data_IF_200995375941
#
_entry.id   IF_200995375941
#
_cell.length_a   1.000
_cell.length_b   1.000
_cell.length_c   1.000
_cell.angle_alpha   90.00
_cell.angle_beta   90.00
_cell.angle_gamma   90.00
#
_symmetry.space_group_name_H-M   'P 1'
#
loop_
_entity.id
_entity.type
_entity.pdbx_description
1 polymer ?
#
# COMPACT_ATOMS: atom_id res chain seq x y z
N UNK A 1 32.11 37.32 -16.50
CA UNK A 1 32.05 36.18 -15.57
C UNK A 1 31.42 36.90 -14.43
N UNK A 2 30.56 35.95 -14.02
CA UNK A 2 29.86 36.03 -12.69
C UNK A 2 30.55 36.07 -11.91
N UNK A 3 30.58 36.51 -11.06
CA UNK A 3 31.44 37.43 -9.49
C UNK A 3 30.28 36.11 -8.34
N UNK A 4 31.12 35.10 -8.18
CA UNK A 4 30.32 34.21 -6.93
C UNK A 4 29.94 35.44 -5.46
N UNK A 5 29.15 34.91 -5.12
CA UNK A 5 28.69 35.78 -3.87
C UNK A 5 29.44 34.75 -2.68
N UNK A 6 29.70 35.28 -1.36
CA UNK A 6 30.01 35.44 -0.22
C UNK A 6 28.97 35.42 0.88
N UNK A 7 28.76 34.64 2.05
CA UNK A 7 27.67 34.82 2.92
C UNK A 7 28.57 35.33 4.30
N UNK A 8 27.94 35.96 4.64
CA UNK A 8 28.04 36.01 6.66
C UNK A 8 27.54 34.51 7.10
N UNK A 9 28.00 34.74 8.54
CA UNK A 9 27.68 33.76 9.45
C UNK A 9 25.89 33.39 9.72
N UNK A 10 24.69 34.30 9.12
CA UNK A 10 23.96 34.26 9.44
C UNK A 10 23.54 33.88 7.71
N UNK A 11 23.87 34.00 6.81
CA UNK A 11 23.93 33.48 4.98
C UNK A 11 23.44 34.06 4.77
N UNK A 12 23.84 35.28 5.09
CA UNK A 12 23.32 36.57 4.20
C UNK A 12 24.22 37.22 3.33
N UNK A 13 24.27 37.64 2.14
CA UNK A 13 24.80 37.54 0.49
C UNK A 13 25.91 39.48 1.34
N UNK A 14 26.87 39.46 1.61
CA UNK A 14 27.74 40.67 1.49
C UNK A 14 28.44 41.32 0.22
N UNK A 15 28.09 39.95 -1.00
CA UNK A 15 28.65 41.35 -1.85
C UNK A 15 27.25 40.38 -2.69
N UNK A 16 27.19 41.42 -4.26
CA UNK A 16 26.07 40.08 -4.87
C UNK A 16 26.86 39.58 -6.13
N UNK A 17 26.10 38.39 -5.98
CA UNK A 17 26.82 37.23 -7.23
C UNK A 17 25.98 36.21 -6.81
N UNK A 18 26.59 35.01 -7.50
CA UNK A 18 25.78 33.80 -7.83
C UNK A 18 26.37 33.02 -6.87
N UNK A 19 25.52 31.40 -6.48
CA UNK A 19 25.64 30.67 -5.07
C UNK A 19 25.00 29.53 -5.65
N UNK A 20 25.65 28.26 -5.72
CA UNK A 20 25.01 27.26 -6.28
C UNK A 20 24.33 26.95 -4.25
N UNK A 21 22.92 26.37 -4.70
CA UNK A 21 22.36 26.06 -3.35
C UNK A 21 21.32 24.95 -3.79
N UNK A 22 21.23 24.05 -2.69
CA UNK A 22 20.27 23.07 -2.78
C UNK A 22 18.94 22.99 -1.67
N UNK A 23 17.87 22.69 -2.82
CA UNK A 23 16.69 22.97 -2.44
C UNK A 23 16.22 21.70 -1.69
N UNK A 24 15.07 21.58 -0.83
CA UNK A 24 14.52 20.68 0.05
C UNK A 24 13.30 20.74 -0.07
N UNK A 25 12.13 20.00 0.32
CA UNK A 25 10.87 19.82 0.69
C UNK A 25 10.54 20.66 2.09
N UNK A 26 10.04 21.50 2.10
CA UNK A 26 9.42 22.00 3.41
C UNK A 26 8.98 21.81 4.56
N UNK A 27 8.20 20.37 3.66
CA UNK A 27 7.81 19.26 5.01
C UNK A 27 8.56 18.23 4.60
N UNK A 28 8.54 17.41 3.91
CA UNK A 28 9.57 16.14 3.81
C UNK A 28 10.53 16.07 3.68
N UNK A 29 11.20 17.49 3.67
CA UNK A 29 12.52 17.80 4.51
C UNK A 29 13.65 16.80 2.26
N UNK A 30 12.92 16.00 2.13
CA UNK A 30 13.93 15.16 0.77
C UNK A 30 14.28 16.90 0.20
N UNK A 31 15.75 16.36 -0.62
CA UNK A 31 16.48 16.84 -1.35
C UNK A 31 15.32 16.78 -2.73
N UNK A 32 15.43 17.91 -3.27
CA UNK A 32 14.63 18.11 -4.62
C UNK A 32 15.39 18.77 -5.65
N UNK A 33 16.00 19.53 -5.48
CA UNK A 33 17.51 19.89 -6.69
C UNK A 33 18.38 21.07 -6.58
N UNK A 34 19.46 21.04 -7.50
CA UNK A 34 20.05 22.32 -7.07
C UNK A 34 20.43 23.52 -7.94
N UNK A 35 20.04 24.12 -7.27
CA UNK A 35 19.99 25.53 -8.77
C UNK A 35 21.21 26.40 -8.32
N UNK A 36 21.64 27.44 -9.22
CA UNK A 36 22.04 28.54 -9.42
C UNK A 36 21.20 29.99 -8.54
N UNK A 37 21.66 30.35 -7.85
CA UNK A 37 20.85 31.85 -7.46
C UNK A 37 21.30 32.51 -7.61
N UNK A 38 21.19 33.81 -7.56
CA UNK A 38 21.59 35.36 -7.92
C UNK A 38 21.41 35.92 -6.69
N UNK A 39 22.23 36.30 -5.86
CA UNK A 39 21.77 37.10 -4.74
C UNK A 39 22.43 38.69 -4.65
N UNK A 40 21.63 39.36 -3.95
CA UNK A 40 22.06 40.62 -4.16
C UNK A 40 22.49 41.11 -2.57
N UNK A 41 23.29 41.68 -2.60
CA UNK A 41 23.98 42.29 -0.90
C UNK A 41 22.67 42.41 -0.24
N UNK A 42 23.00 41.74 1.05
CA UNK A 42 21.72 42.21 2.25
C UNK A 42 20.71 40.74 2.24
N UNK A 43 20.63 40.08 0.89
CA UNK A 43 19.50 39.27 0.78
C UNK A 43 20.20 37.68 1.28
N UNK A 44 19.51 36.89 2.06
CA UNK A 44 19.60 35.58 2.58
C UNK A 44 19.54 34.83 1.24
N UNK A 45 19.52 33.21 1.96
CA UNK A 45 19.38 32.20 0.78
C UNK A 45 17.78 31.99 0.76
N UNK A 46 17.53 31.63 -0.22
CA UNK A 46 16.13 31.72 -0.45
C UNK A 46 15.39 30.36 0.36
N UNK A 47 14.50 30.16 0.71
CA UNK A 47 13.68 29.20 1.29
C UNK A 47 13.77 28.04 1.04
N UNK A 48 13.76 27.06 2.01
CA UNK A 48 14.45 25.86 1.97
C UNK A 48 15.50 25.62 1.18
N UNK A 49 16.42 25.90 1.29
CA UNK A 49 17.69 25.24 0.61
C UNK A 49 18.83 25.95 1.46
N UNK A 50 19.78 25.27 1.59
CA UNK A 50 21.15 25.24 2.12
C UNK A 50 22.19 25.22 0.64
N UNK A 51 23.58 25.80 1.20
CA UNK A 51 24.61 25.66 0.51
C UNK A 51 25.37 24.24 0.69
N UNK A 52 25.41 23.59 1.44
CA UNK A 52 26.16 22.03 1.83
C UNK A 52 25.44 20.83 0.95
N UNK A 53 26.72 20.30 0.28
CA UNK A 53 25.62 19.29 -0.66
C UNK A 53 25.46 18.18 -0.24
N UNK A 54 24.03 17.64 -0.88
CA UNK A 54 23.63 16.79 -0.33
C UNK A 54 23.99 15.21 -0.48
N UNK A 55 23.57 14.33 -0.03
CA UNK A 55 24.55 12.68 0.48
C UNK A 55 24.02 12.83 -1.21
N UNK A 56 24.74 11.16 -1.47
CA UNK A 56 25.36 10.60 -2.92
C UNK A 56 23.82 9.94 -3.00
N UNK A 57 23.42 9.58 -4.29
CA UNK A 57 22.67 9.01 -4.01
C UNK A 57 22.80 7.44 -4.18
N UNK A 58 21.16 7.24 -3.43
CA UNK A 58 21.94 5.81 -2.65
C UNK A 58 20.28 4.54 -2.68
N UNK A 59 20.24 3.52 -2.83
CA UNK A 59 19.15 2.72 -3.61
C UNK A 59 18.23 2.35 -2.06
N UNK A 60 17.09 2.83 -2.56
CA UNK A 60 15.89 2.64 -1.68
C UNK A 60 16.67 3.59 -0.61
N UNK A 61 16.88 4.88 -0.69
CA UNK A 61 16.80 5.87 0.47
C UNK A 61 16.89 7.35 -0.23
N UNK A 62 16.19 8.11 0.42
CA UNK A 62 16.57 9.50 -0.05
C UNK A 62 17.91 10.43 0.59
N UNK A 63 18.10 11.34 0.42
CA UNK A 63 18.87 12.51 1.21
C UNK A 63 17.75 13.19 1.43
N UNK A 64 17.35 13.52 3.18
CA UNK A 64 16.59 14.16 3.79
C UNK A 64 17.58 15.39 4.47
N UNK A 65 17.50 16.48 4.79
CA UNK A 65 17.67 17.97 5.57
C UNK A 65 16.99 17.36 7.48
N UNK A 66 17.99 17.14 8.32
CA UNK A 66 17.88 16.85 9.52
C UNK A 66 16.51 17.58 10.04
N UNK A 67 15.84 17.08 10.96
CA UNK A 67 14.69 18.08 11.78
C UNK A 67 15.28 19.69 12.16
N UNK A 68 16.47 19.73 12.43
CA UNK A 68 17.37 21.19 12.61
C UNK A 68 17.91 21.84 11.55
N UNK A 69 17.64 21.21 10.34
CA UNK A 69 18.01 21.57 8.90
C UNK A 69 19.63 21.97 9.01
N UNK A 70 20.67 20.88 9.89
CA UNK A 70 21.71 21.50 9.94
C UNK A 70 22.81 20.38 9.44
N UNK A 71 22.23 18.99 8.61
CA UNK A 71 23.11 18.26 8.35
C UNK A 71 21.71 17.97 7.28
N UNK A 72 22.85 16.49 6.48
CA UNK A 72 21.96 15.86 5.39
C UNK A 72 21.54 14.48 6.28
N UNK A 73 20.47 13.51 6.71
CA UNK A 73 20.61 12.44 6.72
C UNK A 73 20.00 11.61 5.38
N UNK A 74 20.26 9.95 5.60
CA UNK A 74 18.82 9.13 4.99
C UNK A 74 17.85 8.79 5.23
N UNK A 75 17.23 8.64 4.92
CA UNK A 75 15.68 7.96 4.82
C UNK A 75 15.33 6.74 4.34
N UNK A 76 15.35 5.57 4.48
CA UNK A 76 14.41 4.80 3.72
C UNK A 76 12.96 5.00 2.70
N UNK A 77 13.29 5.11 1.68
CA UNK A 77 12.29 4.94 0.48
C UNK A 77 11.51 3.86 0.20
N UNK A 78 10.26 3.35 0.51
CA UNK A 78 9.33 2.34 0.02
C UNK A 78 8.37 2.81 -0.35
N UNK A 79 8.26 3.91 -0.86
CA UNK A 79 7.03 4.23 -1.55
C UNK A 79 6.56 3.93 -2.76
N UNK A 80 5.68 3.38 -2.79
CA UNK A 80 5.37 2.53 -4.02
C UNK A 80 5.40 1.14 -3.88
N UNK A 81 5.59 0.51 -2.51
CA UNK A 81 5.74 -0.82 -2.31
C UNK A 81 4.42 -1.11 -1.51
N UNK A 82 3.92 -2.42 -1.75
CA UNK A 82 2.70 -3.15 -1.46
C UNK A 82 3.44 -3.61 -0.39
N UNK A 83 2.43 -3.33 1.18
CA UNK A 83 2.66 -3.78 2.06
C UNK A 83 1.78 -4.91 2.56
N UNK A 84 1.50 -6.00 3.47
CA UNK A 84 0.26 -6.22 4.18
C UNK A 84 0.04 -5.99 5.61
N UNK A 85 -1.35 -5.81 6.15
CA UNK A 85 -1.18 -5.53 7.30
C UNK A 85 -1.21 -6.88 8.26
N UNK A 86 -0.89 -7.16 8.98
CA UNK A 86 -0.29 -8.30 9.79
C UNK A 86 -1.29 -9.24 10.55
N UNK A 87 -2.50 -8.28 11.12
CA UNK A 87 -3.71 -8.58 11.24
C UNK A 87 -4.87 -8.85 10.69
N UNK A 88 -4.96 -7.81 9.53
CA UNK A 88 -6.08 -8.51 8.72
C UNK A 88 -5.46 -9.01 7.03
N UNK A 89 -4.55 -9.05 6.64
CA UNK A 89 -3.72 -9.42 5.73
C UNK A 89 -4.38 -8.68 4.35
N UNK A 90 -5.08 -7.51 4.74
CA UNK A 90 -4.87 -6.36 4.05
C UNK A 90 -3.72 -5.52 2.83
N UNK A 91 -3.69 -5.29 1.96
CA UNK A 91 -3.09 -4.67 1.00
C UNK A 91 -3.23 -2.91 1.73
N UNK A 92 -2.11 -2.21 1.43
CA UNK A 92 -1.77 -1.21 1.49
C UNK A 92 -0.62 -0.74 0.34
N UNK A 93 -0.65 0.18 0.02
CA UNK A 93 0.78 1.08 -0.85
C UNK A 93 1.31 2.33 -0.04
N UNK A 94 2.53 2.31 0.39
CA UNK A 94 3.46 2.90 0.95
C UNK A 94 3.58 3.87 0.28
N UNK A 95 3.47 5.69 1.03
CA UNK A 95 2.84 6.66 0.43
C UNK A 95 3.80 7.85 0.96
N UNK A 96 4.89 7.30 1.99
CA UNK A 96 5.34 8.07 2.82
C UNK A 96 6.97 7.76 2.85
N UNK A 97 8.23 8.69 3.58
CA UNK A 97 9.16 8.52 3.61
C UNK A 97 9.60 7.74 4.94
N UNK A 98 10.26 7.00 5.22
CA UNK A 98 10.52 6.21 6.13
C UNK A 98 10.78 4.77 6.37
N UNK A 99 10.62 4.04 7.23
CA UNK A 99 10.79 2.83 7.71
C UNK A 99 9.43 2.63 7.15
N UNK A 100 8.74 0.58 7.11
CA UNK A 100 7.68 0.79 7.31
C UNK A 100 6.56 0.57 8.07
N UNK A 101 5.30 0.53 7.69
CA UNK A 101 4.33 1.33 8.99
C UNK A 101 4.37 0.07 9.73
N UNK A 102 3.98 0.10 11.45
CA UNK A 102 3.37 -0.75 12.08
C UNK A 102 2.99 -1.88 11.61
N UNK A 103 2.80 -3.08 12.26
CA UNK A 103 1.91 -3.95 11.41
C UNK A 103 2.19 -4.33 10.11
N UNK A 104 2.63 -3.58 9.62
CA UNK A 104 2.91 -4.29 8.26
C UNK A 104 4.03 -4.92 7.99
N UNK A 105 4.12 -6.24 7.21
CA UNK A 105 5.21 -6.59 6.18
C UNK A 105 5.06 -6.77 4.79
N UNK A 106 5.90 -6.64 3.94
CA UNK A 106 6.02 -6.83 2.33
C UNK A 106 6.08 -8.10 2.02
N UNK A 107 5.84 -9.46 2.97
CA UNK A 107 5.55 -11.03 2.79
C UNK A 107 3.83 -11.29 2.56
N UNK A 108 3.91 -11.39 1.54
CA UNK A 108 1.92 -11.73 0.87
C UNK A 108 1.71 -12.87 1.45
N UNK A 109 0.29 -13.24 2.42
CA UNK A 109 -0.24 -14.22 2.12
C UNK A 109 -0.29 -15.05 1.07
N UNK A 110 -0.73 -16.58 0.90
CA UNK A 110 -0.71 -17.01 0.21
C UNK A 110 -2.17 -17.87 -0.21
N UNK A 111 -3.52 -17.16 0.90
CA UNK A 111 -4.34 -17.94 0.88
C UNK A 111 -5.22 -16.68 2.15
N UNK A 112 -6.45 -16.52 1.85
CA UNK A 112 -7.35 -15.92 2.69
C UNK A 112 -7.47 -16.44 4.24
N UNK A 113 -6.79 -17.64 4.13
CA UNK A 113 -6.81 -18.87 5.90
C UNK A 113 -5.36 -18.74 6.43
N UNK A 114 -4.75 -17.74 5.82
CA UNK A 114 -3.24 -17.47 6.10
C UNK A 114 -3.11 -16.40 7.37
N UNK A 115 -2.45 -16.84 8.63
CA UNK A 115 -2.24 -16.32 9.63
C UNK A 115 -0.59 -15.65 10.10
N UNK A 116 -0.65 -13.96 10.54
CA UNK A 116 0.42 -14.34 10.86
C UNK A 116 1.14 -14.69 12.11
N UNK A 117 2.31 -15.10 12.26
CA UNK A 117 2.93 -16.23 13.33
C UNK A 117 4.00 -15.17 14.01
N UNK A 118 4.07 -13.84 13.45
CA UNK A 118 5.34 -13.00 14.02
C UNK A 118 6.48 -13.31 13.05
N UNK A 119 6.47 -14.18 12.05
CA UNK A 119 7.93 -13.83 11.20
C UNK A 119 7.20 -14.42 9.66
N UNK A 120 6.23 -15.14 9.63
CA UNK A 120 5.56 -15.72 8.08
C UNK A 120 4.35 -16.01 8.25
N UNK A 121 3.63 -15.94 7.28
CA UNK A 121 2.27 -16.46 6.78
C UNK A 121 1.88 -17.61 6.82
N UNK A 122 1.30 -18.26 7.60
CA UNK A 122 1.03 -19.41 8.31
C UNK A 122 -0.91 -20.14 7.81
N UNK A 123 -0.75 -21.09 6.81
CA UNK A 123 -2.36 -21.41 6.94
C UNK A 123 -2.96 -21.96 8.49
N UNK A 124 -4.01 -21.22 8.89
CA UNK A 124 -4.89 -21.52 9.56
C UNK A 124 -5.70 -22.93 9.18
N UNK A 125 -5.45 -24.51 9.26
CA UNK A 125 -6.09 -25.47 8.80
C UNK A 125 -7.50 -25.31 9.42
N UNK A 126 -8.18 -25.02 10.62
CA UNK A 126 -9.14 -24.63 11.40
C UNK A 126 -9.91 -24.23 10.44
N UNK A 127 -9.50 -22.94 10.54
CA UNK A 127 -10.63 -21.62 9.55
C UNK A 127 -10.83 -22.51 8.23
N UNK A 128 -9.50 -22.65 7.69
CA UNK A 128 -9.97 -23.47 6.34
C UNK A 128 -10.75 -24.39 6.57
N UNK A 129 -10.66 -25.90 7.41
CA UNK A 129 -11.66 -26.85 7.21
C UNK A 129 -13.42 -26.36 7.65
N UNK A 130 -13.80 -25.31 8.44
CA UNK A 130 -14.89 -24.49 9.04
C UNK A 130 -14.76 -23.85 7.55
N UNK A 131 -14.31 -23.39 6.60
CA UNK A 131 -14.74 -22.52 5.40
C UNK A 131 -15.18 -24.02 4.23
N UNK A 132 -14.58 -24.64 4.59
CA UNK A 132 -15.05 -26.05 3.10
C UNK A 132 -16.12 -26.66 3.77
N UNK A 133 -16.47 -27.12 5.58
CA UNK A 133 -17.32 -27.52 5.74
C UNK A 133 -18.63 -26.39 5.22
N UNK A 134 -18.85 -25.11 5.86
CA UNK A 134 -19.69 -24.12 5.15
C UNK A 134 -19.96 -24.29 3.89
N UNK A 135 -18.82 -24.31 2.75
CA UNK A 135 -18.88 -24.29 1.34
C UNK A 135 -19.79 -25.69 0.87
N UNK A 136 -19.56 -26.85 1.51
CA UNK A 136 -20.24 -27.71 1.55
C UNK A 136 -21.44 -27.82 1.66
N UNK A 137 -21.85 -27.19 3.02
CA UNK A 137 -23.04 -27.28 3.16
C UNK A 137 -24.59 -26.29 2.41
N UNK A 138 -23.38 -25.26 1.62
CA UNK A 138 -24.03 -23.95 1.19
C UNK A 138 -24.62 -25.12 -0.57
N UNK A 139 -23.35 -25.57 -0.80
CA UNK A 139 -23.51 -26.64 -1.83
C UNK A 139 -24.98 -27.76 -1.66
N UNK A 140 -24.68 -28.32 -0.74
CA UNK A 140 -26.00 -29.43 -0.40
C UNK A 140 -27.60 -28.57 -0.31
N UNK A 141 -27.60 -27.64 0.85
CA UNK A 141 -28.54 -27.04 0.84
C UNK A 141 -29.10 -26.72 -0.80
N UNK A 142 -28.31 -25.73 -1.49
CA UNK A 142 -28.63 -26.05 -3.01
C UNK A 142 -29.09 -27.03 -3.81
N UNK A 143 -28.59 -27.73 -3.74
CA UNK A 143 -29.33 -28.85 -3.97
C UNK A 143 -30.24 -29.56 -3.82
N UNK A 144 -31.02 -29.71 -2.31
CA UNK A 144 -32.09 -29.65 -1.89
C UNK A 144 -32.79 -28.77 -2.27
N UNK A 145 -33.18 -27.30 -2.09
CA UNK A 145 -33.94 -26.69 -3.24
C UNK A 145 -33.77 -26.48 -4.01
N UNK A 146 -32.86 -26.81 -5.42
CA UNK A 146 -33.23 -27.64 -6.25
C UNK A 146 -34.82 -28.81 -6.71
N UNK A 147 -34.33 -29.45 -6.00
CA UNK A 147 -34.92 -30.80 -5.39
C UNK A 147 -36.38 -30.79 -5.34
N UNK A 148 -36.40 -29.76 -4.29
CA UNK A 148 -38.34 -29.56 -3.61
C UNK A 148 -38.53 -28.64 -4.89
N UNK A 149 -37.81 -27.98 -5.44
CA UNK A 149 -38.45 -27.12 -6.50
C UNK A 149 -39.46 -27.94 -7.72
N UNK A 150 -38.61 -28.95 -8.13
CA UNK A 150 -38.48 -30.12 -9.31
C UNK A 150 -39.74 -30.81 -8.94
N UNK A 151 -39.28 -31.18 -7.65
CA UNK A 151 -40.75 -32.32 -7.41
C UNK A 151 -41.78 -31.84 -6.93
N UNK A 152 -41.75 -30.16 -6.96
CA UNK A 152 -42.97 -29.43 -6.20
C UNK A 152 -43.55 -28.91 -7.53
N UNK A 153 -43.52 -28.82 -9.01
CA UNK A 153 -43.94 -28.54 -9.73
C UNK A 153 -44.34 -30.28 -10.26
N UNK A 154 -43.65 -31.02 -10.31
CA UNK A 154 -44.22 -32.18 -10.56
C UNK A 154 -45.61 -32.39 -9.72
N UNK A 155 -45.72 -32.30 -8.39
CA UNK A 155 -46.82 -32.84 -7.78
C UNK A 155 -48.04 -32.19 -8.02
N UNK A 156 -47.81 -30.60 -8.46
CA UNK A 156 -48.67 -29.55 -8.90
C UNK A 156 -49.45 -30.20 -10.20
N UNK A 157 -48.53 -30.38 -10.96
CA UNK A 157 -48.59 -30.90 -12.55
C UNK A 157 -49.66 -32.47 -12.17
N UNK A 158 -48.99 -33.41 -11.46
CA UNK A 158 -49.97 -34.52 -10.90
C UNK A 158 -51.04 -33.91 -10.61
N UNK A 159 -51.36 -33.25 -9.78
CA UNK A 159 -52.55 -32.84 -9.35
C UNK A 159 -53.44 -32.28 -10.84
N UNK A 160 -53.23 -31.66 -11.09
CA UNK A 160 -53.12 -30.97 -12.22
C UNK A 160 -53.90 -32.27 -13.61
N UNK A 161 -53.24 -33.26 -13.43
CA UNK A 161 -53.62 -34.29 -14.67
C UNK A 161 -52.91 -34.17 -15.66
N UNK A 162 -51.39 -33.04 -16.08
CA UNK A 162 -50.56 -32.49 -17.04
C UNK A 162 -49.47 -33.30 -17.03
N UNK A 163 -49.36 -34.23 -15.80
CA UNK A 163 -47.68 -34.39 -15.62
C UNK A 163 -47.63 -35.72 -16.56
N UNK A 164 -46.43 -35.42 -17.70
CA UNK A 164 -45.63 -36.38 -18.21
C UNK A 164 -45.52 -37.65 -17.32
N UNK A 165 -45.54 -38.84 -18.68
CA UNK A 165 -45.10 -39.82 -17.83
C UNK A 165 -43.45 -40.74 -17.38
N UNK A 166 -42.84 -39.77 -18.04
CA UNK A 166 -41.14 -39.68 -17.41
C UNK A 166 -41.33 -38.77 -16.48
N UNK A 167 -41.88 -38.06 -15.92
CA UNK A 167 -41.65 -37.23 -15.05
C UNK A 167 -42.92 -37.47 -13.48
N UNK A 168 -43.51 -38.36 -14.32
CA UNK A 168 -44.29 -39.31 -13.06
C UNK A 168 -43.71 -40.30 -12.30
N UNK A 169 -43.09 -41.11 -13.70
CA UNK A 169 -42.06 -42.04 -13.49
C UNK A 169 -40.63 -41.67 -12.43
N UNK A 170 -40.03 -41.32 -12.49
CA UNK A 170 -39.15 -40.04 -12.16
C UNK A 170 -39.39 -39.28 -10.75
N UNK A 171 -40.91 -39.01 -10.45
CA UNK A 171 -41.51 -38.74 -9.17
C UNK A 171 -41.66 -39.87 -8.05
N UNK A 172 -42.08 -40.88 -8.73
CA UNK A 172 -42.50 -42.46 -8.44
C UNK A 172 -40.96 -43.03 -7.41
N UNK A 173 -39.64 -42.65 -8.34
CA UNK A 173 -38.79 -43.03 -7.97
C UNK A 173 -38.09 -42.52 -6.61
N UNK A 174 -38.28 -41.11 -6.70
CA UNK A 174 -37.93 -40.66 -5.11
C UNK A 174 -38.63 -40.80 -4.19
#
# INVERSE_FOLDING_TARGET
MMTKTELDSNLIAISSGEIIVHNFDGISHEYLSTTTESLTMGVGLPANSCIDAPLDVKDNMVACRTKDLLSWEYISDHRGETVQDIKTGESLIITELGDYPENTTPKIPLSQYDEWNGENWVMNLVKKHEADIASAEKHRQSLLDNIEKTTSDWRIELLLGDISDNDKSQLSAW
#
